data_IF_762649763356
#
_entry.id   IF_762649763356
#
_cell.length_a   1.000
_cell.length_b   1.000
_cell.length_c   1.000
_cell.angle_alpha   90.00
_cell.angle_beta   90.00
_cell.angle_gamma   90.00
#
_symmetry.space_group_name_H-M   'P 1'
#
loop_
_entity.id
_entity.type
_entity.pdbx_description
1 polymer ?
#
# COMPACT_ATOMS: atom_id res chain seq x y z
N UNK A 1 8.82 -14.61 -3.91
CA UNK A 1 8.37 -13.98 -3.08
C UNK A 1 8.07 -12.52 -3.64
N UNK A 2 7.01 -11.97 -2.77
CA UNK A 2 6.11 -10.94 -3.17
C UNK A 2 6.94 -9.91 -2.26
N UNK A 3 7.05 -8.64 -3.02
CA UNK A 3 7.75 -7.51 -2.14
C UNK A 3 6.54 -6.45 -2.13
N UNK A 4 6.11 -6.08 -0.94
CA UNK A 4 5.43 -5.71 -0.73
C UNK A 4 5.49 -3.76 0.26
N UNK A 5 5.26 -2.57 -0.54
CA UNK A 5 5.64 -1.41 -0.14
C UNK A 5 3.86 -0.71 0.19
N UNK A 6 3.65 0.21 1.24
CA UNK A 6 2.87 0.36 1.79
C UNK A 6 2.99 1.65 2.24
N UNK A 7 2.36 2.48 1.46
CA UNK A 7 2.82 4.48 1.65
C UNK A 7 1.49 4.83 2.52
N UNK A 8 1.54 5.02 4.13
CA UNK A 8 0.76 5.11 5.13
C UNK A 8 0.52 6.76 5.61
N UNK A 9 -0.80 7.49 5.92
CA UNK A 9 -0.62 8.52 6.54
C UNK A 9 -1.55 8.22 8.04
N UNK A 10 -1.55 6.75 8.97
CA UNK A 10 -1.91 6.54 9.57
C UNK A 10 -3.25 6.50 9.97
N UNK A 11 -4.47 6.45 8.54
CA UNK A 11 -5.61 6.50 8.98
C UNK A 11 -6.45 5.45 8.72
N UNK A 12 -7.55 5.14 9.13
CA UNK A 12 -7.85 3.81 9.48
C UNK A 12 -7.87 2.51 8.36
N UNK A 13 -8.03 3.20 7.21
CA UNK A 13 -7.99 2.21 5.66
C UNK A 13 -6.54 1.74 6.19
N UNK A 14 -5.19 2.51 6.52
CA UNK A 14 -4.04 1.60 6.56
C UNK A 14 -3.95 0.91 7.59
N UNK A 15 -4.43 0.83 8.58
CA UNK A 15 -4.40 0.01 9.65
C UNK A 15 -5.16 -1.30 9.12
N UNK A 16 -6.33 -1.25 8.51
CA UNK A 16 -6.91 -2.57 7.66
C UNK A 16 -5.85 -2.92 6.31
N UNK A 17 -4.87 -2.23 5.79
CA UNK A 17 -4.10 -2.98 5.00
C UNK A 17 -3.07 -3.80 5.93
N UNK A 18 -2.25 -3.16 6.95
CA UNK A 18 -1.64 -3.74 7.93
C UNK A 18 -1.76 -4.92 8.44
N UNK A 19 -3.28 -5.30 8.70
CA UNK A 19 -3.70 -6.68 9.05
C UNK A 19 -4.08 -7.11 7.85
N UNK A 20 -4.20 -7.48 6.83
CA UNK A 20 -4.05 -7.55 5.77
C UNK A 20 -2.79 -7.91 5.61
N UNK A 21 -1.92 -7.59 5.44
CA UNK A 21 -0.65 -7.78 5.34
C UNK A 21 0.24 -9.00 5.63
N UNK A 22 -0.14 -8.53 7.06
CA UNK A 22 0.16 -9.54 7.87
C UNK A 22 -0.20 -10.81 8.47
N UNK A 23 -1.57 -10.94 7.39
CA UNK A 23 -1.77 -12.18 7.56
C UNK A 23 -1.33 -13.14 6.36
N UNK A 24 -0.73 -12.69 5.55
CA UNK A 24 -0.30 -12.86 4.38
C UNK A 24 1.46 -13.55 4.76
N UNK A 25 1.59 -13.13 5.72
CA UNK A 25 2.78 -13.92 6.21
C UNK A 25 4.55 -13.33 4.99
N UNK A 26 4.33 -12.01 4.59
CA UNK A 26 5.02 -12.34 3.26
C UNK A 26 5.86 -10.92 3.88
N UNK A 27 5.33 -10.20 4.67
CA UNK A 27 6.27 -8.97 5.16
C UNK A 27 5.85 -7.88 4.15
N UNK A 28 6.42 -6.68 4.63
CA UNK A 28 6.03 -5.84 4.03
C UNK A 28 7.01 -4.02 4.64
N UNK A 29 7.21 -3.40 3.70
CA UNK A 29 7.60 -2.36 4.02
C UNK A 29 6.63 -1.11 4.07
N UNK A 30 6.67 -0.27 5.16
CA UNK A 30 5.96 0.67 5.48
C UNK A 30 6.31 2.48 5.70
N UNK A 31 6.32 3.06 4.77
CA UNK A 31 6.53 4.49 4.66
C UNK A 31 5.48 5.49 4.90
N UNK A 32 5.80 6.54 5.70
CA UNK A 32 5.03 7.58 6.50
C UNK A 32 5.10 8.72 6.42
N UNK A 33 4.33 9.42 5.49
CA UNK A 33 3.74 10.74 5.53
C UNK A 33 4.58 11.70 6.46
N UNK A 34 5.33 12.04 5.84
CA UNK A 34 6.66 13.33 6.82
C UNK A 34 7.34 13.03 7.66
N UNK A 35 7.21 11.34 7.13
CA UNK A 35 8.60 10.77 8.02
C UNK A 35 9.46 10.06 6.61
N UNK A 36 9.41 9.34 6.34
CA UNK A 36 9.68 8.54 5.01
C UNK A 36 9.38 9.37 3.66
N UNK A 37 8.26 9.94 3.70
CA UNK A 37 7.98 11.02 1.95
C UNK A 37 7.60 11.86 2.61
N UNK A 38 7.26 13.12 1.58
CA UNK A 38 6.57 14.41 1.73
C UNK A 38 5.51 14.14 1.23
N UNK A 39 3.82 14.92 1.40
CA UNK A 39 2.79 14.73 0.14
C UNK A 39 2.83 15.27 -1.39
N UNK A 40 3.79 15.92 -1.62
CA UNK A 40 4.45 16.77 -3.01
C UNK A 40 5.32 15.31 -2.98
N UNK A 41 5.94 14.60 -2.76
CA UNK A 41 6.19 13.17 -3.27
C UNK A 41 5.23 12.52 -3.88
N UNK A 42 4.72 12.06 -2.31
CA UNK A 42 3.51 11.08 -2.66
C UNK A 42 3.08 11.65 -4.18
N UNK A 43 2.10 12.80 -4.38
CA UNK A 43 1.59 13.70 -5.50
C UNK A 43 2.11 12.99 -6.86
N UNK A 44 4.00 13.41 -6.78
CA UNK A 44 4.38 12.99 -8.36
C UNK A 44 4.24 11.72 -8.50
N UNK A 45 4.41 10.54 -7.24
CA UNK A 45 4.58 9.39 -7.46
C UNK A 45 3.37 8.88 -8.27
N UNK A 46 2.11 9.22 -7.44
CA UNK A 46 0.44 8.77 -8.02
C UNK A 46 -0.48 9.72 -7.88
N UNK A 47 -0.46 10.87 -7.94
CA UNK A 47 -1.34 11.56 -9.18
C UNK A 47 -2.08 12.65 -7.57
N UNK A 48 -1.73 13.86 -8.07
CA UNK A 48 -2.74 15.14 -6.55
C UNK A 48 -3.98 14.27 -5.86
N UNK A 49 -4.80 13.24 -7.10
CA UNK A 49 -5.61 13.06 -6.75
C UNK A 49 -5.69 11.52 -5.66
N UNK A 50 -4.40 10.46 -5.55
CA UNK A 50 -4.59 9.86 -4.65
C UNK A 50 -4.87 9.92 -3.75
N UNK A 51 -5.23 8.91 -2.93
CA UNK A 51 -5.55 8.34 -1.56
C UNK A 51 -5.06 7.67 -0.51
N UNK A 52 -4.74 7.89 0.40
CA UNK A 52 -4.33 7.03 1.74
C UNK A 52 -4.95 5.58 1.70
N UNK A 53 -4.84 4.18 1.95
CA UNK A 53 -3.57 3.90 1.40
C UNK A 53 -2.84 3.78 0.15
N UNK A 54 -1.69 3.59 -0.02
CA UNK A 54 -1.33 3.09 -1.41
C UNK A 54 -0.41 2.31 -1.53
N UNK A 55 -0.52 1.15 -2.32
CA UNK A 55 0.20 -0.35 -2.16
C UNK A 55 0.91 -0.03 -3.62
N UNK A 56 2.33 -0.78 -3.36
CA UNK A 56 3.06 -1.38 -4.48
C UNK A 56 3.47 -2.53 -3.95
N UNK A 57 3.12 -3.56 -5.47
CA UNK A 57 3.67 -4.86 -5.10
C UNK A 57 4.81 -5.42 -6.28
N UNK A 58 5.79 -5.80 -6.21
CA UNK A 58 7.01 -6.17 -6.61
C UNK A 58 6.89 -4.92 -7.70
N UNK A 59 7.63 -3.66 -6.95
CA UNK A 59 7.90 -2.34 -7.62
C UNK A 59 6.34 -1.80 -8.93
N UNK A 60 5.35 -2.52 -8.64
CA UNK A 60 3.92 -2.11 -9.61
C UNK A 60 3.30 -1.57 -8.86
N UNK A 61 2.82 -0.38 -8.69
CA UNK A 61 1.40 0.64 -8.21
C UNK A 61 0.16 -0.28 -8.47
N UNK A 62 -0.59 -0.97 -7.53
CA UNK A 62 -1.57 -1.44 -7.08
C UNK A 62 -2.63 -0.32 -6.60
N UNK A 63 -2.64 0.45 -5.85
CA UNK A 63 -3.32 1.49 -5.52
C UNK A 63 -3.97 1.61 -4.05
N UNK A 64 -5.02 1.32 -3.55
CA UNK A 64 -5.94 1.31 -2.72
C UNK A 64 -5.82 0.15 -1.82
N UNK A 65 -6.48 0.11 -1.07
CA UNK A 65 -7.40 -0.96 0.10
C UNK A 65 -7.57 -2.37 -0.77
N UNK A 66 -8.88 -1.73 -1.66
CA UNK A 66 -9.82 -1.90 -2.47
C UNK A 66 -9.11 -2.97 -3.79
N UNK A 67 -8.12 -2.35 -4.34
CA UNK A 67 -7.31 -2.20 -5.60
C UNK A 67 -6.74 -3.76 -4.79
N UNK A 68 -6.08 -3.37 -4.10
CA UNK A 68 -5.06 -4.63 -3.17
C UNK A 68 -5.50 -5.87 -3.03
N UNK A 69 -6.65 -5.56 -2.32
CA UNK A 69 -7.88 -6.73 -2.28
C UNK A 69 -8.13 -7.94 -3.60
N UNK A 70 -8.11 -7.33 -4.64
CA UNK A 70 -8.36 -8.02 -6.02
C UNK A 70 -7.16 -8.18 -6.42
N UNK A 71 -5.97 -7.56 -6.73
CA UNK A 71 -5.12 -7.81 -6.79
C UNK A 71 -4.73 -9.54 -6.22
N UNK A 72 -4.74 -9.53 -5.08
CA UNK A 72 -4.49 -10.85 -4.29
C UNK A 72 -5.10 -11.53 -4.52
N UNK A 73 -6.78 -11.69 -4.76
CA UNK A 73 -7.81 -12.57 -5.11
C UNK A 73 -7.56 -12.90 -6.47
N UNK A 74 -6.79 -12.44 -7.63
CA UNK A 74 -6.46 -12.35 -8.80
C UNK A 74 -4.80 -13.82 -8.68
N UNK A 75 -4.30 -13.39 -7.84
CA UNK A 75 -3.55 -13.82 -7.79
C UNK A 75 -3.47 -15.11 -6.63
N UNK A 76 -4.39 -15.22 -6.48
CA UNK A 76 -4.66 -16.85 -5.13
C UNK A 76 -4.39 -16.66 -3.97
N UNK A 77 -3.82 -15.18 -3.59
CA UNK A 77 -3.51 -15.35 -2.00
C UNK A 77 -4.05 -14.90 -0.97
N UNK A 78 -5.38 -15.04 -1.65
CA UNK A 78 -6.48 -14.78 -0.89
C UNK A 78 -7.68 -15.26 -0.95
#
# INVERSE_FOLDING_TARGET
MMKVVLYSNNNQECERVKQLLNALKGGYKEYFLNVDFTQQQFDMEFGGDATYPQIQINAKHIGNLKDTLHYLQDCGKI
#
